data_IF_424911363722
#
_entry.id   IF_424911363722
#
_cell.length_a   1.000
_cell.length_b   1.000
_cell.length_c   1.000
_cell.angle_alpha   90.00
_cell.angle_beta   90.00
_cell.angle_gamma   90.00
#
_symmetry.space_group_name_H-M   'P 1'
#
loop_
_entity.id
_entity.type
_entity.pdbx_description
1 polymer ?
#
# COMPACT_ATOMS: atom_id res chain seq x y z
N UNK A 1 -6.15 0.71 -24.62
CA UNK A 1 -5.64 1.96 -23.38
C UNK A 1 -6.62 1.59 -21.75
N UNK A 2 -6.08 0.90 -21.09
CA UNK A 2 -6.25 0.34 -20.16
C UNK A 2 -6.85 1.68 -19.18
N UNK A 3 -7.24 2.08 -18.95
CA UNK A 3 -7.65 3.19 -17.84
C UNK A 3 -8.19 3.32 -16.87
N UNK A 4 -7.66 1.55 -15.86
CA UNK A 4 -8.06 1.48 -14.87
C UNK A 4 -8.26 2.70 -13.48
N UNK A 5 -9.48 3.06 -13.33
CA UNK A 5 -9.65 3.87 -11.76
C UNK A 5 -8.93 2.85 -11.03
N UNK A 6 -7.81 2.30 -10.84
CA UNK A 6 -7.57 1.04 -9.80
C UNK A 6 -7.06 2.12 -8.16
N UNK A 7 -7.99 1.96 -7.62
CA UNK A 7 -8.11 2.64 -6.19
C UNK A 7 -6.86 1.33 -5.74
N UNK A 8 -5.66 1.26 -6.05
CA UNK A 8 -5.07 0.00 -5.80
C UNK A 8 -4.99 -1.09 -4.57
N UNK A 9 -5.48 -1.74 -5.65
CA UNK A 9 -6.02 -3.44 -5.80
C UNK A 9 -7.14 -3.60 -4.92
N UNK A 10 -8.01 -2.26 -4.35
CA UNK A 10 -9.31 -2.28 -4.14
C UNK A 10 -10.87 -2.64 -5.40
N UNK A 11 -10.93 -3.34 -5.98
CA UNK A 11 -12.25 -3.45 -6.27
C UNK A 11 -13.65 -2.58 -6.14
N UNK A 12 -14.49 -2.04 -6.58
CA UNK A 12 -15.18 -0.83 -6.42
C UNK A 12 -16.39 -1.99 -6.72
N UNK A 13 -17.15 -2.57 -5.54
CA UNK A 13 -18.49 -3.48 -6.05
C UNK A 13 -19.16 -2.53 -6.29
N UNK A 14 -19.58 -1.47 -5.41
CA UNK A 14 -20.46 -0.94 -5.20
C UNK A 14 -20.31 0.51 -5.48
N UNK A 15 -20.90 1.20 -6.34
CA UNK A 15 -21.01 2.83 -6.23
C UNK A 15 -21.77 3.08 -6.20
N UNK A 16 -22.37 4.53 -5.30
CA UNK A 16 -23.19 5.02 -4.65
C UNK A 16 -23.35 6.33 -4.53
N UNK A 17 -24.44 6.77 -5.60
CA UNK A 17 -24.76 8.16 -5.95
C UNK A 17 -26.03 9.05 -4.95
N UNK A 18 -25.00 9.75 -4.58
CA UNK A 18 -25.58 10.35 -3.60
C UNK A 18 -25.41 12.39 -3.65
N UNK A 19 -26.38 12.96 -3.23
CA UNK A 19 -26.31 14.18 -3.06
C UNK A 19 -26.92 14.78 -4.31
N UNK A 20 -26.46 16.06 -4.87
CA UNK A 20 -27.70 16.69 -5.88
C UNK A 20 -27.60 16.10 -7.09
N UNK A 21 -25.54 16.52 -7.01
CA UNK A 21 -25.54 15.88 -8.56
C UNK A 21 -25.79 14.48 -8.99
N UNK A 22 -25.84 13.68 -7.54
CA UNK A 22 -26.05 11.95 -7.79
C UNK A 22 -27.49 11.96 -8.46
N UNK A 23 -28.54 13.30 -8.85
CA UNK A 23 -29.62 13.22 -9.20
C UNK A 23 -29.41 13.58 -10.66
N UNK A 24 -28.47 13.74 -11.42
CA UNK A 24 -28.19 13.60 -12.95
C UNK A 24 -28.45 12.52 -13.74
N UNK A 25 -29.24 12.43 -14.29
CA UNK A 25 -29.29 11.30 -15.39
C UNK A 25 -28.44 11.13 -16.57
N UNK A 26 -27.41 12.30 -16.90
CA UNK A 26 -26.64 12.29 -17.69
C UNK A 26 -25.10 11.75 -16.33
N UNK A 27 -24.90 12.17 -15.42
CA UNK A 27 -23.66 11.47 -14.67
C UNK A 27 -23.79 10.14 -14.31
N UNK A 28 -25.60 9.67 -13.84
CA UNK A 28 -25.65 7.81 -13.81
C UNK A 28 -25.30 7.13 -15.40
N UNK A 29 -25.58 8.12 -16.62
CA UNK A 29 -25.75 7.13 -17.68
C UNK A 29 -24.36 7.19 -18.43
N UNK A 30 -23.12 8.15 -18.16
CA UNK A 30 -21.64 7.77 -18.00
C UNK A 30 -21.19 7.08 -16.81
N UNK A 31 -21.55 7.30 -15.36
CA UNK A 31 -21.41 6.29 -15.20
C UNK A 31 -21.89 4.63 -14.97
N UNK A 32 -22.81 4.60 -15.44
CA UNK A 32 -23.32 2.93 -16.07
C UNK A 32 -22.47 2.59 -16.96
N UNK A 33 -21.99 3.21 -18.01
CA UNK A 33 -21.30 2.62 -19.08
C UNK A 33 -19.47 2.34 -18.35
N UNK A 34 -19.13 3.07 -17.15
CA UNK A 34 -17.95 2.98 -16.76
C UNK A 34 -17.84 2.08 -16.03
N UNK A 35 -18.68 2.12 -14.87
CA UNK A 35 -19.11 0.66 -14.25
C UNK A 35 -19.07 -0.74 -14.42
N UNK A 36 -19.78 -0.92 -15.93
CA UNK A 36 -20.06 -2.18 -16.42
C UNK A 36 -18.53 -2.50 -17.13
N UNK A 37 -17.64 -2.08 -17.48
CA UNK A 37 -16.49 -2.14 -17.53
C UNK A 37 -15.76 -2.55 -16.61
N UNK A 38 -16.36 -2.34 -15.36
CA UNK A 38 -15.61 -2.53 -14.23
C UNK A 38 -15.87 -3.77 -13.25
N UNK A 39 -17.28 -4.34 -14.20
CA UNK A 39 -17.87 -4.88 -13.17
C UNK A 39 -18.67 -4.69 -11.35
N UNK A 40 -18.82 -3.20 -11.51
CA UNK A 40 -19.33 -2.52 -10.67
C UNK A 40 -20.89 -2.25 -10.69
N UNK A 41 -21.33 -2.52 -9.35
CA UNK A 41 -23.17 -1.86 -9.52
C UNK A 41 -23.09 -0.75 -9.61
N UNK A 42 -23.41 0.07 -9.86
CA UNK A 42 -24.13 1.18 -9.68
C UNK A 42 -25.38 1.28 -8.77
N UNK A 43 -25.27 1.98 -7.93
CA UNK A 43 -26.95 2.39 -7.09
C UNK A 43 -26.73 3.72 -6.93
N UNK A 44 -28.30 3.99 -7.11
CA UNK A 44 -28.78 5.50 -6.93
C UNK A 44 -29.82 4.91 -6.02
N UNK A 45 -29.97 5.56 -4.96
CA UNK A 45 -31.49 5.69 -4.00
C UNK A 45 -32.16 6.56 -4.67
N UNK A 46 -33.50 6.55 -4.10
CA UNK A 46 -34.73 6.99 -4.63
C UNK A 46 -34.33 8.58 -5.26
N UNK A 47 -35.15 8.97 -6.03
CA UNK A 47 -34.26 10.42 -6.31
C UNK A 47 -34.41 11.47 -5.47
N UNK A 48 -35.51 11.34 -4.73
CA UNK A 48 -35.81 12.08 -3.58
C UNK A 48 -34.93 11.81 -2.39
N UNK A 49 -34.61 10.36 -2.25
CA UNK A 49 -33.80 10.10 -1.07
C UNK A 49 -32.71 10.73 -1.74
N UNK A 50 -31.90 10.54 -3.01
CA UNK A 50 -30.23 10.67 -3.08
C UNK A 50 -29.88 12.05 -2.47
N UNK A 51 -30.59 12.77 -2.46
CA UNK A 51 -30.29 14.48 -2.11
C UNK A 51 -30.13 14.37 -0.72
N UNK A 52 -30.84 13.67 0.45
CA UNK A 52 -31.10 13.41 1.83
C UNK A 52 -30.04 12.08 2.31
N UNK A 53 -29.83 11.58 1.24
CA UNK A 53 -28.81 10.44 1.81
C UNK A 53 -27.54 10.33 2.87
N UNK A 54 -27.38 11.51 2.55
CA UNK A 54 -26.19 11.64 3.76
C UNK A 54 -26.60 12.44 5.48
N UNK A 55 -27.57 13.14 4.96
CA UNK A 55 -28.21 13.58 6.03
C UNK A 55 -28.63 12.77 6.66
N UNK A 56 -29.34 11.37 6.20
CA UNK A 56 -30.17 10.12 6.39
C UNK A 56 -29.04 9.42 7.45
N UNK A 57 -27.83 9.24 6.74
CA UNK A 57 -27.02 8.09 6.99
C UNK A 57 -26.43 9.09 8.51
N UNK A 58 -26.18 10.50 8.57
CA UNK A 58 -25.95 11.26 9.52
C UNK A 58 -26.63 11.33 10.82
N UNK A 59 -28.24 11.50 10.20
CA UNK A 59 -29.11 11.39 11.56
C UNK A 59 -29.09 9.24 12.36
N UNK A 60 -29.27 8.39 11.42
CA UNK A 60 -28.88 7.19 11.75
C UNK A 60 -28.30 6.77 12.75
N UNK A 61 -26.56 7.45 12.12
CA UNK A 61 -25.31 7.45 12.96
C UNK A 61 -25.18 7.81 13.91
N UNK A 62 -26.22 9.10 14.12
CA UNK A 62 -26.06 9.48 15.73
C UNK A 62 -27.03 9.23 15.98
N UNK A 63 -28.41 8.49 16.19
CA UNK A 63 -29.32 7.34 16.97
C UNK A 63 -28.48 6.61 17.52
N UNK A 64 -27.68 5.62 16.15
CA UNK A 64 -26.90 4.61 16.55
C UNK A 64 -25.41 4.84 17.48
N UNK A 65 -25.38 6.17 17.45
CA UNK A 65 -24.08 6.03 18.23
C UNK A 65 -23.60 5.16 19.34
N UNK A 66 -24.61 5.13 20.47
CA UNK A 66 -24.44 4.14 21.32
C UNK A 66 -24.02 2.61 21.41
N UNK A 67 -24.65 2.30 20.10
CA UNK A 67 -24.63 1.00 19.78
C UNK A 67 -23.67 0.29 18.86
N UNK A 68 -22.97 1.51 18.05
CA UNK A 68 -21.71 1.43 17.48
C UNK A 68 -20.66 1.52 18.03
N UNK A 69 -19.93 0.31 19.07
CA UNK A 69 -18.71 0.10 19.83
C UNK A 69 -17.97 0.07 18.60
N UNK A 70 -17.97 -0.32 17.55
CA UNK A 70 -16.87 -0.66 16.43
C UNK A 70 -17.10 0.17 15.57
N UNK A 71 -17.04 1.58 15.45
CA UNK A 71 -17.17 2.29 14.12
C UNK A 71 -15.76 2.68 13.65
N UNK A 72 -15.72 1.46 11.61
CA UNK A 72 -14.50 1.22 11.57
C UNK A 72 -14.30 2.81 10.30
N UNK A 73 -13.52 3.36 10.68
CA UNK A 73 -13.45 4.61 9.40
C UNK A 73 -11.91 4.21 8.91
N UNK A 74 -12.59 4.57 7.45
CA UNK A 74 -11.61 4.96 6.44
C UNK A 74 -10.54 5.71 6.54
N UNK A 75 -9.13 5.42 6.82
CA UNK A 75 -8.09 6.30 6.39
C UNK A 75 -7.28 6.37 5.66
N UNK A 76 -6.69 7.65 4.70
CA UNK A 76 -6.00 7.41 3.28
C UNK A 76 -4.77 7.18 3.81
N UNK A 77 -3.92 7.14 3.62
CA UNK A 77 -2.39 6.82 3.71
C UNK A 77 -1.74 8.34 2.83
N UNK A 78 -1.07 9.20 3.48
CA UNK A 78 -0.47 10.91 2.80
C UNK A 78 0.92 10.14 1.71
N UNK A 79 1.77 9.31 2.45
CA UNK A 79 2.88 8.71 2.18
C UNK A 79 2.55 7.63 1.25
N UNK A 80 4.07 7.38 0.21
CA UNK A 80 4.39 5.96 -0.30
C UNK A 80 5.20 5.48 0.48
N UNK A 81 5.18 4.32 0.46
CA UNK A 81 6.81 3.89 1.12
C UNK A 81 7.26 2.70 0.42
N UNK A 82 8.52 2.36 0.01
CA UNK A 82 9.11 1.92 -1.02
C UNK A 82 10.50 1.40 -0.50
N UNK A 83 10.87 -0.20 -1.22
CA UNK A 83 12.31 -0.55 -0.99
C UNK A 83 13.06 -0.26 -2.41
N UNK A 84 14.32 -0.13 -2.48
CA UNK A 84 15.08 -0.02 -3.25
C UNK A 84 15.94 -1.47 -3.42
N UNK A 85 15.84 -2.49 -4.34
CA UNK A 85 16.48 -3.51 -5.02
C UNK A 85 18.21 -2.59 -5.61
N UNK A 86 19.34 -3.34 -4.88
CA UNK A 86 20.40 -2.93 -5.18
C UNK A 86 20.64 -1.76 -6.82
N UNK A 87 20.22 -2.71 -7.42
CA UNK A 87 20.37 -2.43 -9.03
C UNK A 87 19.44 -2.29 -9.86
N UNK A 88 18.15 -2.17 -9.26
CA UNK A 88 16.77 -2.71 -9.90
C UNK A 88 16.13 -0.91 -9.83
N UNK A 89 14.76 -0.81 -9.77
CA UNK A 89 13.84 0.01 -9.60
C UNK A 89 13.39 0.30 -8.38
N UNK A 90 12.87 1.11 -8.10
CA UNK A 90 11.95 0.93 -6.21
C UNK A 90 10.78 0.76 -6.58
N UNK A 91 10.56 -0.69 -5.75
CA UNK A 91 9.20 -1.57 -5.38
C UNK A 91 8.68 -0.62 -4.38
N UNK A 92 7.39 0.23 -4.74
CA UNK A 92 6.39 0.89 -4.23
C UNK A 92 5.49 -0.20 -3.89
N UNK A 93 5.60 -0.32 -2.31
CA UNK A 93 4.68 -1.18 -1.40
C UNK A 93 3.39 -0.72 -1.12
N UNK A 94 3.62 -0.07 -0.52
CA UNK A 94 2.31 1.34 0.18
C UNK A 94 2.58 2.72 -0.54
N UNK A 95 1.39 2.33 -1.64
CA UNK A 95 1.21 3.89 -2.27
C UNK A 95 0.45 5.20 -1.41
N UNK A 96 0.63 6.46 -1.57
CA UNK A 96 -0.44 7.53 -1.52
C UNK A 96 -1.65 6.95 -1.84
N UNK A 97 -2.47 7.21 -1.02
CA UNK A 97 -3.97 7.21 -1.75
C UNK A 97 -4.33 5.77 -1.11
N UNK A 98 -3.70 5.01 -1.01
CA UNK A 98 -4.29 3.70 -0.15
C UNK A 98 -5.18 3.52 0.88
N UNK A 99 -5.90 3.02 0.79
CA UNK A 99 -7.02 2.84 1.93
C UNK A 99 -6.94 1.97 3.19
N UNK A 100 -6.61 2.52 4.31
CA UNK A 100 -6.61 1.39 5.58
C UNK A 100 -7.88 1.71 6.32
N UNK A 101 -8.35 0.87 6.77
CA UNK A 101 -9.56 0.38 8.18
C UNK A 101 -8.73 0.65 8.88
N UNK A 102 -9.20 1.87 10.00
CA UNK A 102 -9.33 1.91 11.31
C UNK A 102 -9.35 1.07 12.48
N UNK A 103 -8.16 0.70 13.11
CA UNK A 103 -8.32 -0.64 14.05
C UNK A 103 -7.88 -2.01 13.37
N UNK A 104 -7.93 -1.85 11.64
CA UNK A 104 -7.53 -3.06 11.13
C UNK A 104 -6.13 -2.89 10.36
N UNK A 105 -5.29 -3.79 10.95
CA UNK A 105 -3.75 -4.39 10.07
C UNK A 105 -3.83 -4.46 9.12
N UNK A 106 -3.26 -3.69 7.97
CA UNK A 106 -3.66 -4.14 6.82
C UNK A 106 -1.97 -4.52 6.48
N UNK A 107 -1.64 -5.75 6.25
CA UNK A 107 -0.40 -6.36 5.19
C UNK A 107 -0.20 -6.51 4.22
N UNK A 108 0.72 -6.19 3.31
CA UNK A 108 0.64 -6.17 2.21
C UNK A 108 2.52 -6.88 1.82
N UNK A 109 2.49 -7.49 1.16
CA UNK A 109 3.80 -8.07 0.79
C UNK A 109 4.40 -7.90 -0.51
N UNK A 110 6.01 -7.79 -0.69
CA UNK A 110 6.17 -7.79 -1.77
C UNK A 110 6.25 -9.05 -2.89
N UNK A 111 6.71 -8.93 -4.14
CA UNK A 111 7.22 -10.25 -4.45
C UNK A 111 8.40 -10.67 -4.36
N UNK A 112 8.69 -11.74 -3.58
CA UNK A 112 9.89 -12.28 -3.62
C UNK A 112 10.54 -12.11 -4.91
N UNK A 113 12.04 -12.08 -4.08
CA UNK A 113 13.09 -11.84 -4.98
C UNK A 113 14.07 -12.50 -4.93
N UNK A 114 15.33 -12.30 -5.49
CA UNK A 114 17.14 -13.12 -5.15
C UNK A 114 17.85 -11.32 -5.21
N UNK A 115 18.75 -11.51 -3.74
CA UNK A 115 19.43 -10.77 -3.89
C UNK A 115 20.89 -11.49 -4.29
N UNK A 116 21.76 -10.55 -5.06
CA UNK A 116 23.14 -11.07 -5.22
C UNK A 116 23.99 -10.32 -3.66
N UNK A 117 24.23 -11.38 -3.38
CA UNK A 117 25.28 -11.12 -2.13
C UNK A 117 26.94 -10.67 -3.02
N UNK A 118 26.66 -9.41 -3.08
CA UNK A 118 27.83 -8.66 -3.27
C UNK A 118 29.37 -9.25 -3.11
N UNK A 119 30.01 -10.02 -3.41
CA UNK A 119 31.67 -10.52 -3.22
C UNK A 119 32.28 -10.00 -2.50
N UNK A 120 32.11 -8.65 -1.72
CA UNK A 120 32.86 -7.80 -0.64
C UNK A 120 32.22 -7.57 0.31
N UNK A 121 30.67 -7.84 0.35
CA UNK A 121 30.26 -7.47 1.85
C UNK A 121 30.83 -8.59 2.63
N UNK A 122 31.18 -7.82 3.54
CA UNK A 122 31.86 -8.61 4.78
C UNK A 122 30.84 -9.83 5.88
N UNK A 123 29.50 -10.45 5.18
CA UNK A 123 28.51 -10.70 5.81
C UNK A 123 27.17 -9.38 6.39
N UNK A 124 27.39 -8.31 6.33
CA UNK A 124 26.81 -6.80 6.08
C UNK A 124 25.98 -6.89 5.41
N UNK A 125 24.78 -6.61 4.89
CA UNK A 125 24.11 -6.68 3.74
C UNK A 125 22.87 -5.82 4.60
N UNK A 126 22.83 -4.05 3.82
CA UNK A 126 21.68 -3.12 4.72
C UNK A 126 20.60 -3.29 3.64
N UNK A 127 18.87 -2.78 4.16
CA UNK A 127 18.18 -2.78 2.94
C UNK A 127 17.28 -1.69 4.07
N UNK A 128 17.72 -0.95 3.14
CA UNK A 128 16.88 0.57 3.28
C UNK A 128 15.38 0.55 2.55
N UNK A 129 14.23 1.22 3.31
CA UNK A 129 13.17 1.85 3.40
C UNK A 129 13.31 3.22 2.99
N UNK A 130 12.37 3.29 1.85
CA UNK A 130 12.03 5.05 1.40
C UNK A 130 11.10 5.57 1.68
N UNK A 131 10.54 6.27 2.29
CA UNK A 131 9.54 7.48 2.25
C UNK A 131 9.31 8.69 1.09
N UNK A 132 8.66 8.38 0.42
CA UNK A 132 8.46 9.50 -0.67
C UNK A 132 7.12 10.12 -0.19
N UNK A 133 7.24 11.92 -0.39
CA UNK A 133 6.40 12.47 -0.08
C UNK A 133 6.06 13.75 -1.05
N UNK A 134 5.26 13.56 -2.26
CA UNK A 134 4.87 14.85 -2.55
C UNK A 134 3.20 15.32 -2.50
N UNK A 135 3.52 16.63 -2.14
CA UNK A 135 1.92 16.64 -1.68
C UNK A 135 1.23 17.94 -3.13
N UNK A 136 2.15 18.08 -4.37
CA UNK A 136 1.50 18.56 -5.73
C UNK A 136 1.79 17.82 -6.58
N UNK A 137 2.21 16.41 -6.27
CA UNK A 137 2.59 15.52 -7.81
C UNK A 137 1.06 14.71 -7.55
N UNK A 138 0.13 14.54 -8.90
CA UNK A 138 -1.17 13.60 -8.24
C UNK A 138 -0.25 12.35 -8.36
N UNK A 139 -1.04 11.18 -7.91
CA UNK A 139 -0.84 9.74 -7.47
C UNK A 139 0.44 8.90 -8.59
N UNK A 140 -0.08 9.45 -9.76
CA UNK A 140 0.41 8.85 -10.89
C UNK A 140 1.75 9.39 -11.44
N UNK A 141 2.35 9.55 -11.05
CA UNK A 141 4.37 9.72 -11.21
C UNK A 141 4.59 9.28 -10.01
N UNK A 142 4.57 8.54 -9.18
CA UNK A 142 5.74 7.97 -8.39
C UNK A 142 7.25 7.81 -9.02
N UNK A 143 7.72 7.78 -8.79
CA UNK A 143 9.49 8.09 -9.20
C UNK A 143 9.83 6.18 -9.49
N UNK A 144 10.16 5.87 -10.83
CA UNK A 144 10.53 4.21 -11.18
C UNK A 144 11.82 4.18 -11.02
N UNK A 145 12.94 5.26 -11.27
CA UNK A 145 14.23 5.43 -11.34
C UNK A 145 15.17 6.01 -10.20
N UNK A 146 15.24 5.47 -9.76
CA UNK A 146 16.29 5.62 -8.82
C UNK A 146 17.49 7.25 -8.28
N UNK A 147 18.43 6.73 -10.10
CA UNK A 147 19.27 7.72 -9.99
C UNK A 147 18.76 9.59 -10.50
N UNK A 148 17.16 9.29 -10.88
CA UNK A 148 16.44 10.62 -11.01
C UNK A 148 15.96 11.26 -9.79
N UNK A 149 15.67 10.24 -8.73
CA UNK A 149 14.61 10.43 -7.82
C UNK A 149 15.18 10.37 -6.34
N UNK A 150 16.26 10.23 -6.66
CA UNK A 150 16.81 9.89 -4.77
C UNK A 150 16.79 10.96 -4.07
N UNK A 151 17.28 12.16 -4.67
CA UNK A 151 17.14 14.09 -3.69
C UNK A 151 15.77 14.04 -3.15
N UNK A 152 14.69 13.25 -3.75
CA UNK A 152 13.19 13.38 -3.29
C UNK A 152 13.11 12.54 -1.79
N UNK A 153 13.53 11.10 -2.20
CA UNK A 153 13.43 10.09 -1.18
C UNK A 153 13.63 10.30 0.31
N UNK A 154 13.06 10.09 1.36
CA UNK A 154 13.78 10.00 2.88
C UNK A 154 13.99 8.96 2.81
N UNK A 155 15.06 8.55 3.60
CA UNK A 155 15.86 6.99 4.34
C UNK A 155 14.88 7.20 6.05
N UNK A 156 13.61 5.77 5.68
CA UNK A 156 12.80 5.64 7.18
C UNK A 156 13.40 5.08 8.02
N UNK A 157 14.09 3.93 7.42
CA UNK A 157 14.34 2.65 8.13
C UNK A 157 15.59 2.01 7.24
N UNK A 158 16.52 1.50 8.40
CA UNK A 158 17.24 0.39 7.72
C UNK A 158 17.44 -0.93 8.45
N UNK A 159 17.67 -1.95 7.48
CA UNK A 159 17.57 -3.42 8.44
C UNK A 159 18.89 -3.90 7.95
N UNK A 160 19.28 -3.98 8.60
CA UNK A 160 20.82 -4.55 8.45
C UNK A 160 21.12 -6.26 9.11
N UNK A 161 21.48 -6.91 8.09
CA UNK A 161 21.59 -8.09 8.02
C UNK A 161 22.95 -8.21 8.77
N UNK A 162 23.34 -9.06 9.72
CA UNK A 162 24.53 -9.02 10.22
C UNK A 162 25.49 -10.92 9.69
N UNK A 163 26.66 -10.86 9.95
CA UNK A 163 27.21 -11.95 9.76
C UNK A 163 26.94 -13.17 10.32
N UNK A 164 26.93 -13.31 11.63
CA UNK A 164 25.93 -14.24 12.41
C UNK A 164 24.32 -14.40 12.21
N UNK A 165 23.90 -13.25 11.41
CA UNK A 165 21.94 -13.83 11.23
C UNK A 165 22.23 -14.80 9.77
N UNK A 166 22.56 -16.08 9.64
CA UNK A 166 22.35 -16.88 8.62
C UNK A 166 21.88 -16.68 7.39
N UNK A 167 21.84 -15.90 6.61
CA UNK A 167 21.54 -15.42 5.10
C UNK A 167 22.93 -16.55 4.23
N UNK A 168 24.03 -16.51 4.66
CA UNK A 168 25.18 -17.35 4.19
C UNK A 168 24.80 -19.02 4.44
N UNK A 169 23.76 -19.74 5.56
CA UNK A 169 23.45 -20.87 5.54
C UNK A 169 22.05 -21.29 4.41
N UNK A 170 21.57 -20.23 4.07
CA UNK A 170 20.48 -20.21 3.08
C UNK A 170 20.94 -20.11 1.80
N UNK A 171 22.35 -20.49 1.51
CA UNK A 171 23.09 -19.98 0.20
C UNK A 171 22.99 -21.50 0.35
N UNK A 172 22.75 -21.52 -0.47
CA UNK A 172 23.41 -23.18 -1.64
C UNK A 172 23.66 -24.71 -0.91
N UNK A 173 22.23 -24.88 -0.74
CA UNK A 173 22.32 -26.67 -0.43
C UNK A 173 21.27 -26.99 -0.82
N UNK A 174 20.12 -26.78 -1.17
CA UNK A 174 19.20 -27.53 -1.94
C UNK A 174 19.12 -26.96 -3.63
N UNK A 175 20.03 -28.23 -4.06
CA UNK A 175 19.60 -28.37 -5.84
C UNK A 175 19.05 -28.92 -6.15
N UNK A 176 17.22 -28.76 -5.39
CA UNK A 176 15.99 -29.86 -6.03
C UNK A 176 14.83 -29.10 -5.88
N UNK A 177 14.78 -27.74 -6.37
CA UNK A 177 13.50 -27.22 -6.15
C UNK A 177 13.76 -25.81 -7.45
N UNK A 178 14.48 -26.45 -8.41
CA UNK A 178 14.31 -25.23 -9.77
C UNK A 178 12.79 -25.21 -10.49
N UNK A 179 12.35 -24.54 -10.26
CA UNK A 179 10.91 -24.20 -11.15
C UNK A 179 11.45 -24.71 -12.52
N UNK A 180 10.65 -25.50 -12.69
CA UNK A 180 11.11 -25.94 -14.09
C UNK A 180 10.96 -25.57 -15.51
N UNK A 181 12.22 -24.80 -16.38
CA UNK A 181 12.17 -24.51 -17.45
C UNK A 181 11.08 -24.07 -18.29
N UNK A 182 11.15 -22.96 -18.29
CA UNK A 182 10.33 -21.99 -19.85
C UNK A 182 10.79 -20.37 -20.06
N UNK A 183 11.71 -20.07 -19.40
CA UNK A 183 11.90 -18.76 -18.82
C UNK A 183 12.90 -18.43 -18.53
N UNK A 184 14.62 -18.18 -19.86
CA UNK A 184 15.88 -17.53 -19.96
C UNK A 184 16.38 -17.93 -18.80
N UNK A 185 17.25 -19.57 -19.96
CA UNK A 185 18.82 -19.29 -18.94
C UNK A 185 19.28 -18.41 -19.77
N UNK A 186 18.91 -17.26 -19.32
CA UNK A 186 20.36 -16.36 -19.70
C UNK A 186 21.62 -16.65 -18.70
N UNK A 187 22.87 -17.14 -19.26
CA UNK A 187 23.77 -17.55 -18.64
C UNK A 187 24.73 -16.21 -18.15
N UNK A 188 24.34 -16.20 -16.59
CA UNK A 188 25.32 -14.94 -15.73
C UNK A 188 26.48 -15.75 -15.40
N UNK A 189 27.07 -16.01 -16.02
CA UNK A 189 28.60 -16.24 -15.42
C UNK A 189 29.21 -15.19 -14.83
N UNK A 190 29.68 -14.97 -13.36
CA UNK A 190 30.03 -14.16 -12.20
C UNK A 190 29.28 -13.38 -11.43
N UNK A 191 28.05 -13.57 -11.64
CA UNK A 191 26.89 -13.27 -10.53
C UNK A 191 27.43 -14.12 -9.20
N UNK A 192 28.29 -13.51 -8.16
CA UNK A 192 28.43 -14.39 -6.73
C UNK A 192 27.31 -14.90 -6.00
N UNK A 193 26.79 -15.21 -4.89
CA UNK A 193 26.04 -16.12 -4.36
C UNK A 193 24.63 -15.66 -3.78
N UNK A 194 23.66 -16.27 -4.64
CA UNK A 194 22.30 -15.51 -4.35
C UNK A 194 22.04 -16.14 -3.33
N UNK A 195 21.23 -14.79 -2.68
CA UNK A 195 20.53 -15.13 -1.47
C UNK A 195 19.20 -15.57 -1.38
N UNK A 196 18.20 -16.03 -0.87
CA UNK A 196 16.65 -15.89 -1.27
C UNK A 196 15.75 -17.38 -1.15
N UNK A 197 14.83 -17.12 -1.76
CA UNK A 197 13.95 -15.97 -1.71
C UNK A 197 13.59 -15.27 -0.19
N UNK A 198 13.65 -13.97 -1.14
CA UNK A 198 13.55 -12.56 -0.08
C UNK A 198 12.71 -12.20 -0.43
N UNK A 199 11.32 -11.52 0.50
CA UNK A 199 10.27 -10.49 0.83
C UNK A 199 10.40 -9.80 2.00
N UNK A 200 9.88 -8.65 1.42
CA UNK A 200 9.08 -7.80 2.19
C UNK A 200 7.81 -7.90 2.42
N UNK A 201 7.60 -7.30 4.10
CA UNK A 201 5.87 -7.05 4.82
C UNK A 201 6.10 -6.34 5.03
N UNK A 202 5.27 -5.30 5.00
CA UNK A 202 4.37 -4.06 5.86
C UNK A 202 3.14 -4.50 6.58
N UNK A 203 3.20 -4.19 7.46
CA UNK A 203 2.01 -4.10 8.65
C UNK A 203 1.43 -2.57 8.63
N UNK A 204 0.75 -2.11 8.02
CA UNK A 204 -0.20 -0.93 8.53
C UNK A 204 -0.87 -1.13 9.69
N UNK A 205 -0.77 -0.38 10.86
CA UNK A 205 -1.50 -0.66 12.27
C UNK A 205 -1.98 0.97 12.39
N UNK A 206 -2.57 1.81 12.05
CA UNK A 206 -3.23 3.00 12.23
C UNK A 206 -2.03 3.93 11.76
N UNK A 207 -1.59 4.34 12.68
CA UNK A 207 -0.16 5.45 12.91
C UNK A 207 1.33 4.65 12.45
N UNK A 208 1.05 3.55 12.89
CA UNK A 208 2.49 2.21 12.92
C UNK A 208 2.53 1.71 11.38
N UNK A 209 3.48 2.24 11.15
CA UNK A 209 4.21 1.10 10.07
C UNK A 209 5.45 0.00 10.42
N UNK A 210 4.81 -1.16 10.73
CA UNK A 210 6.25 -2.25 10.72
C UNK A 210 6.41 -2.84 9.05
N UNK A 211 7.56 -2.37 9.28
CA UNK A 211 8.66 -3.56 8.16
C UNK A 211 9.66 -4.22 8.30
N UNK A 212 9.00 -5.42 8.03
CA UNK A 212 10.03 -6.75 8.36
C UNK A 212 10.44 -7.57 6.85
N UNK A 213 11.95 -7.80 7.19
CA UNK A 213 12.25 -8.39 5.82
C UNK A 213 12.51 -10.20 6.05
N UNK A 214 12.25 -10.96 5.28
CA UNK A 214 11.70 -12.70 5.14
C UNK A 214 12.69 -12.67 4.32
N UNK A 215 13.19 -13.77 4.59
CA UNK A 215 14.33 -14.85 3.80
C UNK A 215 13.73 -16.48 3.96
N UNK A 216 12.81 -16.91 3.01
CA UNK A 216 12.30 -17.65 2.95
C UNK A 216 10.64 -17.16 4.22
N UNK A 217 10.49 -18.48 4.69
CA UNK A 217 9.54 -17.71 6.24
C UNK A 217 10.20 -17.23 7.63
N UNK A 218 11.16 -16.94 7.46
CA UNK A 218 12.08 -16.19 8.56
C UNK A 218 12.28 -14.90 8.53
N UNK A 219 11.87 -14.47 9.44
CA UNK A 219 12.06 -12.84 9.78
C UNK A 219 13.71 -12.31 10.26
N UNK A 220 14.34 -12.36 9.28
CA UNK A 220 15.92 -11.77 9.65
C UNK A 220 15.87 -10.36 9.74
N UNK A 221 14.77 -9.60 9.88
CA UNK A 221 15.16 -8.70 10.41
C UNK A 221 13.76 -7.29 10.45
N UNK A 222 13.74 -6.36 11.03
CA UNK A 222 12.45 -5.14 11.34
C UNK A 222 12.33 -4.04 11.68
N UNK A 223 12.06 -2.89 10.99
CA UNK A 223 11.91 -1.52 11.59
C UNK A 223 10.75 -1.40 12.14
N UNK A 224 10.24 0.14 12.98
CA UNK A 224 9.04 0.45 12.88
C UNK A 224 9.11 1.65 12.37
N UNK A 225 8.14 2.61 11.93
CA UNK A 225 8.20 3.88 11.12
C UNK A 225 6.76 4.21 11.40
N UNK A 226 6.78 5.91 11.88
CA UNK A 226 5.70 6.68 12.40
C UNK A 226 4.81 6.63 10.62
N UNK A 227 3.64 6.43 10.44
CA UNK A 227 2.91 7.09 8.88
C UNK A 227 2.11 8.58 9.12
N UNK A 228 2.17 9.26 8.57
CA UNK A 228 0.96 10.13 8.38
C UNK A 228 -0.36 9.69 7.91
N UNK A 229 -1.19 9.68 8.55
CA UNK A 229 -2.76 9.58 8.00
C UNK A 229 -3.40 11.10 7.70
N UNK A 230 -4.32 10.80 7.23
CA UNK A 230 -5.60 12.43 7.04
C UNK A 230 -6.05 12.25 8.18
N UNK A 231 -5.50 12.79 8.94
CA UNK A 231 -6.60 12.90 10.45
C UNK A 231 -7.81 14.19 9.90
N UNK A 232 -8.89 13.78 9.14
CA UNK A 232 -9.59 14.34 8.82
C UNK A 232 -10.53 14.40 10.81
N UNK A 233 -9.80 15.45 11.15
CA UNK A 233 -10.91 15.76 12.40
C UNK A 233 -12.33 16.27 11.58
N UNK A 234 -13.07 15.08 12.87
CA UNK A 234 -14.51 15.60 12.04
C UNK A 234 -14.80 16.78 12.56
N UNK A 235 -15.16 17.68 11.81
CA UNK A 235 -15.43 19.14 11.64
C UNK A 235 -16.95 18.99 12.04
N UNK A 236 -16.81 19.25 13.89
CA UNK A 236 -17.92 19.78 14.24
C UNK A 236 -17.81 18.76 16.08
N UNK A 237 -17.30 19.38 16.84
CA UNK A 237 -17.24 19.49 18.23
C UNK A 237 -16.71 20.56 18.77
N UNK A 238 -16.47 21.79 18.60
CA UNK A 238 -16.41 23.14 19.45
C UNK A 238 -17.54 23.47 19.40
N UNK A 239 -18.78 23.03 20.24
CA UNK A 239 -19.96 23.32 20.86
C UNK A 239 -19.54 24.39 22.15
N UNK A 240 -18.85 25.48 21.88
CA UNK A 240 -19.16 25.82 23.32
C UNK A 240 -21.00 26.69 23.48
N UNK A 241 -20.98 26.11 24.84
CA UNK A 241 -21.98 25.67 25.09
C UNK A 241 -22.46 27.60 25.19
N UNK A 242 -23.43 28.02 24.62
CA UNK A 242 -24.32 29.14 25.06
C UNK A 242 -25.00 28.78 26.00
N UNK A 243 -24.35 29.30 27.72
CA UNK A 243 -25.03 29.12 28.70
C UNK A 243 -26.05 30.72 28.55
#
# INVERSE_FOLDING_TARGET
>A
MEKVARITGIRATDVILVGGFGASPYLKQELEEICTDFDSTLRRPDETKSVTAVVQGAVVYGIEKLRHKEVIRVVEVLDSFGVRHLEGPIEWIIKKGDIVLSGQKRVVESRPFWYNAGANSRGRQQYSVYRYFDRKRPLRSLPDKWATSYKEMIEVGVITTGPGNDLGRFSSRSHQERPSRAADELHFEGMGPKVGPVKWRFTLDGVSLKVELFVRETVVGSCNITVELSNSKPAGDSGQGYK
#
